data_IF_586531589071
#
_entry.id   IF_586531589071
#
_cell.length_a   1.000
_cell.length_b   1.000
_cell.length_c   1.000
_cell.angle_alpha   90.00
_cell.angle_beta   90.00
_cell.angle_gamma   90.00
#
_symmetry.space_group_name_H-M   'P 1'
#
loop_
_entity.id
_entity.type
_entity.pdbx_description
1 polymer ?
#
# COMPACT_ATOMS: atom_id res chain seq x y z
N UNK A 1 -22.93 0.84 13.12
CA UNK A 1 -22.23 0.30 11.93
C UNK A 1 -20.62 0.21 12.65
N UNK A 2 -20.52 -0.88 12.24
CA UNK A 2 -19.65 -1.67 12.65
C UNK A 2 -18.14 -0.86 11.69
N UNK A 3 -17.11 -0.07 12.25
CA UNK A 3 -15.94 0.26 12.01
C UNK A 3 -14.91 -0.30 11.33
N UNK A 4 -15.05 -1.45 10.39
CA UNK A 4 -14.38 -2.64 9.89
C UNK A 4 -12.96 -1.51 9.66
N UNK A 5 -12.26 -1.51 10.69
CA UNK A 5 -10.45 -1.49 10.55
C UNK A 5 -9.97 -2.35 9.96
N UNK A 6 -9.00 -2.47 9.30
CA UNK A 6 -7.57 -3.43 8.99
C UNK A 6 -6.20 -2.43 9.14
N UNK A 7 -5.62 -3.42 10.30
CA UNK A 7 -3.93 -3.44 10.84
C UNK A 7 -3.20 -3.54 10.02
N UNK A 8 -2.22 -2.87 9.62
CA UNK A 8 -1.11 -3.33 9.11
C UNK A 8 -0.03 -4.13 9.60
N UNK A 9 0.72 -5.00 9.03
CA UNK A 9 2.15 -5.58 9.47
C UNK A 9 2.71 -4.58 9.85
N UNK A 10 3.11 -3.37 9.20
CA UNK A 10 4.23 -2.89 9.22
C UNK A 10 3.41 -1.49 9.26
N UNK A 11 3.33 -0.93 8.08
CA UNK A 11 2.27 0.06 7.93
C UNK A 11 1.41 0.38 6.29
N UNK A 12 0.74 1.39 6.53
CA UNK A 12 -0.26 1.47 5.35
C UNK A 12 0.67 2.94 4.34
N UNK A 13 0.74 2.00 2.91
CA UNK A 13 1.48 2.89 1.94
C UNK A 13 -0.04 3.50 0.92
N UNK A 14 0.04 4.25 -0.01
CA UNK A 14 -0.99 4.38 -0.83
C UNK A 14 -0.54 3.75 -2.22
N UNK A 15 -1.29 2.95 -3.11
CA UNK A 15 -0.98 2.20 -4.18
C UNK A 15 -0.96 3.20 -5.03
N UNK A 16 -0.41 2.52 -6.34
CA UNK A 16 -0.88 3.47 -7.65
C UNK A 16 -2.32 3.85 -8.04
N UNK A 17 -2.86 3.12 -7.47
CA UNK A 17 -4.96 3.53 -8.02
C UNK A 17 -5.32 4.52 -6.77
N UNK A 18 -4.51 5.15 -5.82
CA UNK A 18 -4.89 6.16 -4.88
C UNK A 18 -4.24 7.10 -5.20
N UNK A 19 -3.05 7.14 -6.20
CA UNK A 19 -2.28 7.53 -6.65
C UNK A 19 -2.96 8.82 -8.11
N UNK A 20 -3.33 7.71 -8.95
CA UNK A 20 -4.41 8.19 -10.28
C UNK A 20 -6.02 8.73 -9.75
N UNK A 21 -6.33 7.97 -8.50
CA UNK A 21 -7.65 9.08 -7.95
C UNK A 21 -7.05 10.69 -7.34
N UNK A 22 -6.07 10.54 -6.35
CA UNK A 22 -5.76 11.67 -5.71
C UNK A 22 -4.08 11.99 -6.24
N UNK A 23 -3.63 12.50 -7.31
CA UNK A 23 -2.21 12.61 -7.07
C UNK A 23 -1.41 13.65 -6.44
N UNK A 24 -2.59 14.63 -5.43
CA UNK A 24 -1.73 15.76 -4.82
C UNK A 24 -1.78 15.04 -3.58
N UNK A 25 -2.02 14.12 -2.96
CA UNK A 25 -2.46 13.97 -1.57
C UNK A 25 -2.16 12.25 -1.69
N UNK A 26 -1.94 11.66 -2.51
CA UNK A 26 -2.30 10.19 -2.35
C UNK A 26 -0.87 9.54 -3.21
N UNK A 27 0.45 10.22 -2.97
CA UNK A 27 1.42 9.32 -3.57
C UNK A 27 1.11 8.02 -3.48
N UNK A 28 2.05 7.12 -4.55
CA UNK A 28 1.94 5.91 -4.47
C UNK A 28 3.18 5.22 -3.72
N UNK A 29 3.44 4.63 -3.26
CA UNK A 29 4.69 3.86 -1.98
C UNK A 29 5.00 4.78 -0.58
N UNK A 30 4.22 5.94 -0.95
CA UNK A 30 4.78 6.70 0.44
C UNK A 30 3.44 6.20 1.59
N UNK A 31 3.80 6.88 2.85
CA UNK A 31 2.98 6.46 3.88
C UNK A 31 1.64 7.44 3.88
N UNK A 32 0.44 5.99 4.34
CA UNK A 32 -1.07 7.32 4.32
C UNK A 32 -0.83 8.23 5.68
N UNK A 33 -1.81 8.99 5.67
CA UNK A 33 -1.70 9.90 6.86
C UNK A 33 -1.67 9.57 8.11
N UNK A 34 -1.14 9.72 9.34
CA UNK A 34 -0.39 9.00 9.97
C UNK A 34 -1.79 8.68 11.30
N UNK A 35 -2.61 8.80 11.29
CA UNK A 35 -3.51 8.53 12.24
C UNK A 35 -4.43 7.49 11.46
N UNK A 36 -3.74 6.89 10.52
CA UNK A 36 -4.43 5.77 9.65
C UNK A 36 -3.04 5.11 9.78
N UNK A 37 -2.28 4.94 9.84
CA UNK A 37 -0.72 4.41 9.37
C UNK A 37 -0.83 2.97 9.19
N UNK A 38 -1.21 2.49 10.66
CA UNK A 38 -1.55 1.50 11.33
C UNK A 38 -3.11 0.83 11.13
N UNK A 39 -3.67 1.84 11.30
CA UNK A 39 -5.45 1.11 11.21
C UNK A 39 -5.88 1.97 10.48
N UNK A 40 -6.44 1.47 9.02
CA UNK A 40 -6.93 2.13 8.14
C UNK A 40 -8.43 1.24 8.02
N UNK A 41 -9.18 2.34 7.33
CA UNK A 41 -10.71 1.13 6.75
C UNK A 41 -10.51 0.17 5.88
N UNK A 42 -11.41 -1.03 6.52
CA UNK A 42 -10.96 -1.95 5.61
C UNK A 42 -11.36 -1.91 4.03
N UNK A 43 -12.23 -1.28 3.63
CA UNK A 43 -12.74 -0.99 2.40
C UNK A 43 -11.64 0.10 1.53
N UNK A 44 -10.48 0.60 2.45
CA UNK A 44 -9.30 1.18 1.62
C UNK A 44 -8.56 -0.30 0.87
N UNK A 45 -8.56 -0.81 1.58
CA UNK A 45 -7.47 -2.24 1.60
C UNK A 45 -8.50 -2.58 0.49
N UNK A 46 -9.72 -3.11 0.56
CA UNK A 46 -10.90 -3.90 -0.61
C UNK A 46 -10.55 -3.35 -2.07
N UNK A 47 -10.99 -1.69 -1.61
CA UNK A 47 -10.76 -0.84 -2.93
C UNK A 47 -9.59 -0.17 -3.19
N UNK A 48 -8.31 -1.27 -3.31
CA UNK A 48 -6.83 -1.12 -3.72
C UNK A 48 -6.28 -0.12 -3.26
N UNK A 49 -6.64 0.85 -2.23
CA UNK A 49 -6.23 2.39 -2.50
C UNK A 49 -4.61 1.99 -1.60
N UNK A 50 -4.84 0.89 -0.41
CA UNK A 50 -3.41 0.98 0.68
C UNK A 50 -3.22 -0.45 0.03
N UNK A 51 -1.82 -0.32 0.87
CA UNK A 51 -1.29 -1.97 0.77
C UNK A 51 0.00 -2.02 1.80
N UNK A 52 0.27 -2.75 2.47
CA UNK A 52 1.12 -2.59 3.43
C UNK A 52 2.10 -2.46 2.92
N UNK A 53 3.74 -1.83 3.46
CA UNK A 53 4.46 -1.49 3.20
C UNK A 53 5.72 -2.61 2.54
N UNK A 54 5.25 -3.80 3.35
CA UNK A 54 6.25 -4.61 3.56
C UNK A 54 5.59 -5.80 2.14
N UNK A 55 4.39 -5.21 1.70
CA UNK A 55 4.26 -5.79 0.22
C UNK A 55 4.10 -5.06 -0.75
N UNK A 56 4.64 -3.93 -0.73
CA UNK A 56 5.44 -2.95 -2.08
C UNK A 56 6.18 -3.67 -2.56
N UNK A 57 6.29 -4.68 -3.53
CA UNK A 57 7.24 -5.45 -4.14
C UNK A 57 8.01 -4.14 -4.90
N UNK A 58 9.09 -3.93 -4.30
CA UNK A 58 10.18 -3.46 -5.09
C UNK A 58 10.46 -4.24 -6.44
N UNK A 59 9.42 -3.23 -7.21
CA UNK A 59 9.24 -4.12 -8.69
C UNK A 59 11.00 -3.55 -9.30
N UNK A 60 11.91 -4.26 -9.29
CA UNK A 60 13.48 -4.22 -9.30
C UNK A 60 14.37 -4.81 -8.71
N UNK A 61 13.73 -6.23 -8.15
CA UNK A 61 14.97 -7.56 -7.69
C UNK A 61 14.12 -8.38 -8.95
N UNK A 62 14.28 -8.12 -10.28
CA UNK A 62 14.50 -9.68 -10.91
C UNK A 62 15.59 -10.12 -10.35
N UNK A 63 15.11 -11.45 -9.33
CA UNK A 63 16.33 -11.69 -8.84
C UNK A 63 17.25 -12.61 -10.43
N UNK A 64 18.84 -11.72 -11.04
CA UNK A 64 19.66 -12.09 -11.40
C UNK A 64 19.48 -14.02 -11.65
N UNK A 65 18.96 -14.94 -11.26
CA UNK A 65 18.99 -15.82 -11.03
C UNK A 65 18.46 -16.87 -11.87
N UNK A 66 17.73 -15.88 -12.93
CA UNK A 66 16.89 -17.02 -13.65
C UNK A 66 17.43 -17.33 -15.44
N UNK A 67 18.96 -16.50 -15.47
CA UNK A 67 19.70 -16.53 -16.38
C UNK A 67 21.08 -16.90 -16.05
N UNK A 68 21.11 -18.40 -16.06
CA UNK A 68 22.23 -19.54 -16.06
C UNK A 68 21.59 -20.66 -16.84
N UNK A 69 21.38 -20.19 -18.56
CA UNK A 69 21.17 -21.81 -18.98
C UNK A 69 21.94 -21.56 -20.21
#
# INVERSE_FOLDING_TARGET
MQNNTVKAKTYWTWTKLAEAKNPTRSIAGKEIWPHYRTEAPAKWLEDGLIQDASEVEKDGQVDLFDILV
#
